data_IF_543167410717
#
_entry.id   IF_543167410717
#
_cell.length_a   1.000
_cell.length_b   1.000
_cell.length_c   1.000
_cell.angle_alpha   90.00
_cell.angle_beta   90.00
_cell.angle_gamma   90.00
#
_symmetry.space_group_name_H-M   'P 1'
#
loop_
_entity.id
_entity.type
_entity.pdbx_description
1 polymer ?
#
# COMPACT_ATOMS: atom_id res chain seq x y z
N UNK A 1 23.64 54.94 3.62
CA UNK A 1 23.84 54.30 4.34
C UNK A 1 23.66 53.29 4.72
N UNK A 2 24.38 52.22 4.41
CA UNK A 2 25.55 51.54 5.00
C UNK A 2 24.58 49.97 5.29
N UNK A 3 25.10 49.20 4.51
CA UNK A 3 25.12 47.70 4.76
C UNK A 3 26.28 46.88 4.92
N UNK A 4 27.01 46.79 5.79
CA UNK A 4 27.51 45.69 6.06
C UNK A 4 27.56 44.34 5.55
N UNK A 5 27.99 43.76 4.68
CA UNK A 5 28.55 42.33 4.16
C UNK A 5 29.35 42.03 5.22
N UNK A 6 29.09 40.68 6.08
CA UNK A 6 29.98 39.53 6.66
C UNK A 6 30.58 38.80 5.66
N UNK A 7 31.34 38.02 5.49
CA UNK A 7 32.13 37.37 4.85
C UNK A 7 32.65 36.68 5.65
N UNK A 8 32.36 34.91 5.60
CA UNK A 8 32.86 34.03 6.30
C UNK A 8 34.14 33.77 5.35
N UNK A 9 35.31 33.98 6.30
CA UNK A 9 36.51 33.00 5.25
C UNK A 9 36.54 31.05 6.00
N UNK A 10 36.83 30.94 4.99
CA UNK A 10 36.80 29.21 5.52
C UNK A 10 38.45 28.85 5.19
N UNK A 11 39.48 28.51 6.30
CA UNK A 11 40.52 28.57 5.60
C UNK A 11 40.91 27.21 5.40
N UNK A 12 40.70 27.17 4.33
CA UNK A 12 41.28 25.31 3.51
C UNK A 12 42.84 25.09 4.60
N UNK A 13 43.22 23.99 5.10
CA UNK A 13 44.75 23.88 5.12
C UNK A 13 45.21 22.54 4.42
N UNK A 14 46.22 22.70 4.11
CA UNK A 14 47.10 22.30 3.14
C UNK A 14 48.11 21.07 3.71
N UNK A 15 48.24 19.86 4.06
CA UNK A 15 48.98 18.92 4.71
C UNK A 15 49.22 18.21 3.49
N UNK A 16 50.95 18.17 3.41
CA UNK A 16 52.19 17.60 2.27
C UNK A 16 52.05 16.06 2.17
N UNK A 17 52.66 15.54 1.19
CA UNK A 17 52.44 14.05 1.03
C UNK A 17 53.37 13.37 1.71
N UNK A 18 52.84 12.35 1.85
CA UNK A 18 53.97 11.39 2.72
C UNK A 18 53.54 9.93 2.08
N UNK A 19 54.86 9.71 2.13
CA UNK A 19 55.30 8.20 1.27
C UNK A 19 54.92 7.13 0.84
N UNK A 20 54.90 6.44 -0.13
CA UNK A 20 53.99 5.27 -0.92
C UNK A 20 55.29 4.54 0.32
N UNK A 21 54.70 3.24 0.72
CA UNK A 21 55.01 1.97 1.05
C UNK A 21 54.54 1.04 0.32
N UNK A 22 55.35 0.41 -0.80
CA UNK A 22 54.81 -0.85 -1.17
C UNK A 22 55.02 -2.26 -0.63
N UNK A 23 53.69 -2.99 -0.73
CA UNK A 23 53.85 -4.46 0.28
C UNK A 23 53.11 -5.33 -1.14
N UNK A 24 53.28 -6.17 -0.91
CA UNK A 24 53.38 -7.59 -2.46
C UNK A 24 51.97 -8.14 -2.50
N UNK A 25 51.75 -8.21 -3.66
CA UNK A 25 50.83 -8.94 -4.03
C UNK A 25 51.68 -10.47 -4.02
N UNK A 26 50.19 -10.65 -3.58
CA UNK A 26 49.73 -12.32 -3.14
C UNK A 26 48.59 -12.77 -3.85
N UNK A 27 48.53 -12.81 -5.21
CA UNK A 27 47.55 -13.75 -5.88
C UNK A 27 46.59 -14.93 -5.28
N UNK A 28 45.42 -14.80 -4.62
CA UNK A 28 44.71 -16.00 -4.05
C UNK A 28 43.50 -15.55 -4.76
N UNK A 29 42.89 -16.43 -5.95
CA UNK A 29 41.96 -16.28 -5.99
C UNK A 29 40.95 -17.31 -5.21
N UNK A 30 39.99 -16.36 -4.51
CA UNK A 30 38.90 -16.49 -4.02
C UNK A 30 38.06 -16.99 -4.86
N UNK A 31 37.28 -18.28 -4.34
CA UNK A 31 35.87 -19.05 -5.25
C UNK A 31 35.05 -18.30 -5.40
N UNK A 32 33.98 -18.21 -6.69
CA UNK A 32 32.75 -17.57 -7.03
C UNK A 32 32.02 -17.34 -5.26
N UNK A 33 31.72 -15.75 -5.51
CA UNK A 33 30.66 -15.49 -4.53
C UNK A 33 29.76 -15.91 -4.43
N UNK A 34 29.06 -16.17 -3.21
CA UNK A 34 27.56 -16.50 -2.71
C UNK A 34 27.03 -14.96 -3.40
N UNK A 35 26.14 -15.71 -3.75
CA UNK A 35 24.56 -14.20 -4.44
C UNK A 35 24.28 -14.32 -2.62
N UNK A 36 24.48 -13.08 -2.42
CA UNK A 36 23.39 -11.95 -1.39
C UNK A 36 22.31 -12.44 -1.93
N UNK A 37 21.29 -12.94 -1.20
CA UNK A 37 20.06 -12.83 -1.63
C UNK A 37 19.45 -14.43 -2.06
N UNK A 38 20.23 -15.90 -1.64
CA UNK A 38 19.46 -16.81 -1.93
C UNK A 38 18.99 -17.23 -0.81
N UNK A 39 17.06 -17.03 -0.88
CA UNK A 39 15.84 -17.94 -0.19
C UNK A 39 16.98 -19.01 0.81
N UNK A 40 16.55 -19.36 2.20
CA UNK A 40 17.09 -20.54 2.63
C UNK A 40 16.06 -21.86 2.43
N UNK A 41 16.19 -22.64 2.68
CA UNK A 41 15.56 -24.29 2.11
C UNK A 41 14.03 -23.70 3.06
N UNK A 42 13.71 -22.86 4.34
CA UNK A 42 12.97 -22.96 5.19
C UNK A 42 11.85 -21.49 4.66
N UNK A 43 12.75 -20.79 3.99
CA UNK A 43 11.87 -19.71 3.20
C UNK A 43 11.08 -20.36 1.86
N UNK A 44 11.44 -21.15 1.25
CA UNK A 44 11.16 -22.45 -0.03
C UNK A 44 10.01 -22.99 0.73
N UNK A 45 10.12 -23.49 2.07
CA UNK A 45 8.75 -24.40 2.56
C UNK A 45 7.79 -23.23 3.35
N UNK A 46 7.69 -21.58 3.59
CA UNK A 46 7.08 -20.77 3.79
C UNK A 46 6.71 -20.24 2.98
N UNK A 47 6.54 -20.24 1.15
CA UNK A 47 6.81 -20.00 0.11
C UNK A 47 5.42 -20.85 -0.04
N UNK A 48 5.48 -22.49 0.09
CA UNK A 48 4.66 -23.07 -0.77
C UNK A 48 3.52 -23.21 0.54
N UNK A 49 3.55 -22.82 2.15
CA UNK A 49 2.53 -22.41 2.57
C UNK A 49 2.03 -21.39 2.89
N UNK A 50 2.72 -20.37 2.52
CA UNK A 50 1.91 -18.91 1.64
C UNK A 50 1.13 -19.48 0.85
N UNK A 51 1.39 -19.72 -0.74
CA UNK A 51 0.89 -20.22 -1.38
C UNK A 51 -0.88 -21.49 -0.84
N UNK A 52 -0.51 -21.98 -0.51
CA UNK A 52 -1.74 -23.09 0.45
C UNK A 52 -3.04 -22.40 1.23
N UNK A 53 -2.46 -21.38 1.79
CA UNK A 53 -3.04 -20.51 2.75
C UNK A 53 -3.45 -19.89 2.32
N UNK A 54 -3.31 -19.22 1.21
CA UNK A 54 -3.73 -17.80 0.37
C UNK A 54 -5.07 -18.75 -0.88
N UNK A 55 -5.02 -20.04 -0.98
CA UNK A 55 -5.89 -20.91 -1.84
C UNK A 55 -7.22 -20.95 -0.85
N UNK A 56 -6.59 -21.47 0.07
CA UNK A 56 -7.48 -21.83 1.65
C UNK A 56 -8.39 -20.41 1.77
N UNK A 57 -7.65 -19.60 1.81
CA UNK A 57 -8.72 -18.55 2.28
C UNK A 57 -9.36 -18.11 1.01
N UNK A 58 -9.08 -17.77 -0.16
CA UNK A 58 -9.93 -18.14 -1.46
C UNK A 58 -10.84 -18.79 -1.52
N UNK A 59 -10.49 -20.02 -0.94
CA UNK A 59 -12.09 -20.77 -0.95
C UNK A 59 -12.97 -20.74 0.63
N UNK A 60 -12.17 -19.69 1.32
CA UNK A 60 -13.18 -19.39 2.14
C UNK A 60 -14.04 -18.35 1.93
N UNK A 61 -13.56 -17.34 1.52
CA UNK A 61 -14.17 -16.28 1.02
C UNK A 61 -15.32 -16.73 -0.37
N UNK A 62 -14.75 -17.23 -1.23
CA UNK A 62 -16.01 -17.71 -2.04
C UNK A 62 -17.62 -18.25 -1.52
N UNK A 63 -17.15 -18.38 -0.44
CA UNK A 63 -18.34 -19.04 -0.26
C UNK A 63 -19.51 -17.53 0.45
N UNK A 64 -19.25 -16.68 0.68
CA UNK A 64 -20.00 -15.31 1.03
C UNK A 64 -19.28 -14.02 -0.54
N UNK A 65 -18.49 -14.31 -1.05
CA UNK A 65 -18.20 -12.89 -1.76
C UNK A 65 -18.09 -14.09 -3.18
N UNK A 66 -18.79 -13.51 -3.67
CA UNK A 66 -18.87 -13.81 -5.29
C UNK A 66 -18.25 -12.70 -6.67
N UNK A 67 -17.68 -13.53 -7.35
CA UNK A 67 -16.39 -12.57 -8.19
C UNK A 67 -15.63 -11.74 -7.44
N UNK A 68 -15.34 -10.41 -7.64
CA UNK A 68 -14.09 -9.59 -7.49
C UNK A 68 -12.85 -10.49 -6.71
N UNK A 69 -12.44 -11.47 -7.92
CA UNK A 69 -11.46 -11.97 -7.73
C UNK A 69 -9.92 -11.30 -7.44
N UNK A 70 -9.63 -10.29 -8.35
CA UNK A 70 -8.83 -9.36 -8.85
C UNK A 70 -8.49 -8.18 -7.57
N UNK A 71 -9.99 -7.70 -6.86
CA UNK A 71 -9.62 -6.74 -5.94
C UNK A 71 -9.35 -7.72 -4.35
N UNK A 72 -9.17 -9.24 -4.67
CA UNK A 72 -8.88 -9.88 -3.06
C UNK A 72 -7.79 -9.77 -3.33
N UNK A 73 -7.28 -10.48 -4.68
CA UNK A 73 -5.63 -10.66 -4.64
C UNK A 73 -4.98 -9.22 -4.67
N UNK A 74 -5.44 -8.17 -4.92
CA UNK A 74 -4.54 -6.77 -5.28
C UNK A 74 -4.49 -6.47 -3.34
N UNK A 75 -5.60 -6.77 -2.68
CA UNK A 75 -5.49 -5.96 -0.81
C UNK A 75 -5.13 -7.25 -0.45
N UNK A 76 -4.86 -8.67 -0.50
CA UNK A 76 -3.95 -9.75 0.02
C UNK A 76 -2.50 -9.39 -0.38
N UNK A 77 -1.90 -8.45 -1.67
CA UNK A 77 -0.50 -8.50 -1.83
C UNK A 77 -0.62 -7.40 -1.44
N UNK A 78 -1.42 -6.33 -0.86
CA UNK A 78 -1.44 -5.08 -0.04
C UNK A 78 -1.08 -5.76 1.52
N UNK A 79 -1.63 -6.58 1.55
CA UNK A 79 -1.29 -6.74 2.65
C UNK A 79 0.05 -7.56 3.45
N UNK A 80 0.51 -8.37 2.38
CA UNK A 80 1.42 -9.34 2.10
C UNK A 80 2.87 -8.08 2.62
N UNK A 81 2.48 -6.60 1.81
CA UNK A 81 3.49 -6.36 1.43
C UNK A 81 3.77 -4.67 2.83
N UNK A 82 2.61 -5.14 4.01
CA UNK A 82 2.86 -4.13 5.03
C UNK A 82 1.90 -2.65 4.18
N UNK A 83 1.43 -2.10 3.26
CA UNK A 83 0.49 -1.57 2.70
C UNK A 83 -0.86 -1.40 3.29
N UNK A 84 -1.04 0.55 2.25
CA UNK A 84 -2.48 0.52 3.11
C UNK A 84 -3.58 0.26 1.11
N UNK A 85 -4.47 0.43 1.00
CA UNK A 85 -5.32 0.07 0.03
C UNK A 85 -6.47 1.50 -0.03
N UNK A 86 -6.60 1.97 -0.82
CA UNK A 86 -7.76 2.53 -1.80
C UNK A 86 -8.66 2.01 -2.34
N UNK A 87 -9.73 1.88 -1.90
CA UNK A 87 -11.02 0.79 -2.49
C UNK A 87 -12.11 1.83 -3.50
N UNK A 88 -12.02 2.01 -4.52
CA UNK A 88 -12.66 2.84 -5.52
C UNK A 88 -14.02 2.17 -6.08
N UNK A 89 -15.18 2.58 -5.76
CA UNK A 89 -16.23 1.84 -6.24
C UNK A 89 -17.51 2.20 -5.96
N UNK A 90 -18.42 2.24 -7.05
CA UNK A 90 -20.12 2.49 -6.71
C UNK A 90 -20.47 1.88 -5.12
N UNK A 91 -21.33 2.47 -4.45
CA UNK A 91 -22.05 1.91 -3.53
C UNK A 91 -22.72 0.35 -4.03
N UNK A 92 -22.78 -0.64 -2.52
CA UNK A 92 -23.68 -2.03 -2.82
C UNK A 92 -22.64 -2.94 -3.50
N UNK A 93 -21.16 -2.86 -3.69
CA UNK A 93 -20.24 -3.95 -4.14
C UNK A 93 -19.80 -4.80 -2.78
N UNK A 94 -20.47 -4.82 -1.56
CA UNK A 94 -20.30 -5.60 -0.24
C UNK A 94 -18.78 -5.23 -0.11
N UNK A 95 -18.29 -3.83 0.03
CA UNK A 95 -17.18 -3.57 0.24
C UNK A 95 -16.66 -4.05 1.77
N UNK A 96 -18.15 -3.70 2.98
CA UNK A 96 -17.33 -3.93 4.30
C UNK A 96 -17.48 -5.33 4.59
N UNK A 97 -18.45 -6.29 3.78
CA UNK A 97 -18.67 -7.54 3.85
C UNK A 97 -17.36 -8.47 3.34
N UNK A 98 -16.96 -8.05 2.36
CA UNK A 98 -15.35 -8.41 2.03
C UNK A 98 -14.41 -8.19 2.89
N UNK A 99 -13.97 -6.79 3.62
CA UNK A 99 -13.15 -6.34 4.19
C UNK A 99 -13.17 -7.35 5.58
N UNK A 100 -14.30 -7.44 6.16
CA UNK A 100 -14.40 -7.92 7.54
C UNK A 100 -14.53 -9.40 7.26
N UNK A 101 -15.11 -10.19 6.05
CA UNK A 101 -14.16 -11.44 5.59
C UNK A 101 -13.20 -11.95 5.73
N UNK A 102 -12.27 -10.90 5.38
CA UNK A 102 -10.73 -11.12 5.07
C UNK A 102 -10.61 -11.09 6.44
N UNK A 103 -10.41 -10.25 7.27
CA UNK A 103 -9.98 -10.35 8.60
C UNK A 103 -10.56 -11.45 9.33
N UNK A 104 -11.78 -11.86 9.35
CA UNK A 104 -11.74 -13.03 9.76
C UNK A 104 -10.89 -14.30 9.25
N UNK A 105 -10.59 -14.74 8.23
CA UNK A 105 -9.91 -15.55 7.77
C UNK A 105 -8.94 -15.41 8.13
N UNK A 106 -8.19 -14.21 8.36
CA UNK A 106 -6.80 -13.83 8.76
C UNK A 106 -6.76 -13.93 10.38
N UNK A 107 -7.61 -13.92 11.25
CA UNK A 107 -8.11 -13.82 12.44
C UNK A 107 -7.52 -12.59 13.21
N UNK A 108 -7.42 -11.38 12.36
CA UNK A 108 -6.84 -10.37 12.61
C UNK A 108 -8.72 -9.40 13.27
N UNK A 109 -8.42 -8.16 13.87
CA UNK A 109 -9.17 -7.33 14.83
C UNK A 109 -9.80 -6.48 13.60
N UNK A 110 -10.97 -6.10 13.27
CA UNK A 110 -11.45 -5.45 12.61
C UNK A 110 -12.10 -4.25 13.20
N UNK A 111 -11.80 -3.04 12.36
CA UNK A 111 -12.41 -1.94 12.86
C UNK A 111 -13.36 -0.98 12.14
N UNK A 112 -14.51 -0.17 11.71
CA UNK A 112 -15.38 0.48 10.96
C UNK A 112 -15.14 1.67 11.07
N UNK A 113 -14.69 2.12 10.58
CA UNK A 113 -15.19 4.25 10.74
C UNK A 113 -15.47 4.64 9.31
N UNK A 114 -16.69 4.84 10.22
CA UNK A 114 -18.11 5.95 8.78
C UNK A 114 -17.60 6.94 8.54
N UNK A 115 -16.68 7.31 7.35
CA UNK A 115 -16.71 8.97 7.43
C UNK A 115 -17.98 9.88 7.03
N UNK A 116 -18.42 10.57 8.35
CA UNK A 116 -19.38 11.76 7.85
C UNK A 116 -19.07 12.90 8.29
N UNK A 117 -19.78 14.10 7.81
CA UNK A 117 -19.18 15.50 7.52
C UNK A 117 -18.69 16.30 9.10
N UNK A 118 -19.23 15.42 10.44
CA UNK A 118 -19.61 15.97 11.57
C UNK A 118 -18.91 15.05 12.25
N UNK A 119 -17.87 13.68 11.92
CA UNK A 119 -16.64 13.07 12.23
C UNK A 119 -15.58 13.67 13.00
N UNK A 120 -15.10 13.74 13.81
CA UNK A 120 -14.40 14.50 14.57
C UNK A 120 -13.24 13.57 14.72
N UNK A 121 -11.38 14.00 15.00
CA UNK A 121 -10.17 13.16 15.00
C UNK A 121 -10.12 12.18 16.10
N UNK A 122 -10.93 12.64 17.45
CA UNK A 122 -11.14 11.87 18.35
C UNK A 122 -12.10 10.46 18.40
N UNK A 123 -13.04 10.62 17.59
CA UNK A 123 -13.81 9.44 17.50
C UNK A 123 -13.37 8.40 16.51
N UNK A 124 -12.54 8.99 15.89
CA UNK A 124 -11.19 7.54 15.26
C UNK A 124 -9.76 7.53 16.08
N UNK A 125 -9.34 8.50 16.91
CA UNK A 125 -8.65 7.99 17.85
C UNK A 125 -8.85 7.75 19.01
N UNK A 126 -9.85 7.89 19.26
CA UNK A 126 -10.29 7.86 20.93
C UNK A 126 -9.87 9.40 21.30
N UNK A 127 -10.19 8.98 23.10
CA UNK A 127 -9.86 10.41 24.27
C UNK A 127 -9.83 10.20 24.94
N UNK A 128 -9.32 11.36 26.11
CA UNK A 128 -9.22 10.67 27.36
C UNK A 128 -10.27 11.83 28.08
N UNK A 129 -10.71 10.79 29.10
CA UNK A 129 -12.04 10.83 30.07
C UNK A 129 -11.43 11.58 31.69
N UNK A 130 -12.26 12.17 31.97
CA UNK A 130 -11.63 12.06 33.30
C UNK A 130 -12.77 11.04 34.08
N UNK A 131 -11.96 10.36 34.91
CA UNK A 131 -13.05 9.53 35.48
C UNK A 131 -12.94 9.33 37.06
N UNK A 132 -13.87 8.52 38.11
CA UNK A 132 -13.49 8.42 39.52
C UNK A 132 -12.53 7.19 39.45
N UNK A 133 -11.39 7.07 40.30
CA UNK A 133 -10.91 6.10 40.87
C UNK A 133 -11.80 5.06 41.09
N UNK A 134 -11.34 3.71 41.24
CA UNK A 134 -11.42 2.54 41.34
C UNK A 134 -11.38 2.34 43.23
N UNK A 135 -10.74 3.17 43.34
CA UNK A 135 -10.26 2.69 45.05
C UNK A 135 -10.86 4.54 46.21
N UNK A 136 -11.88 5.14 45.08
CA UNK A 136 -12.43 5.88 45.79
C UNK A 136 -12.44 7.13 46.39
N UNK A 137 -11.29 7.42 46.16
CA UNK A 137 -10.47 8.92 46.13
C UNK A 137 -9.17 9.33 44.63
N UNK A 138 -10.55 10.24 44.43
CA UNK A 138 -10.09 11.01 43.37
C UNK A 138 -10.44 10.78 42.59
N UNK A 139 -9.39 11.82 40.77
CA UNK A 139 -9.96 11.78 39.39
C UNK A 139 -8.92 10.86 39.04
N UNK A 140 -8.88 10.22 38.01
CA UNK A 140 -7.60 10.06 36.79
C UNK A 140 -8.34 10.24 35.51
N UNK A 141 -6.96 10.47 34.85
CA UNK A 141 -7.95 10.57 32.93
C UNK A 141 -7.62 9.21 32.22
N UNK A 142 -8.48 8.69 31.98
CA UNK A 142 -8.09 7.39 31.27
C UNK A 142 -8.92 7.48 30.14
N UNK A 143 -7.67 7.08 28.93
CA UNK A 143 -7.57 6.69 27.76
C UNK A 143 -8.87 5.67 26.99
N UNK A 144 -9.78 6.19 26.49
CA UNK A 144 -10.70 5.45 25.77
C UNK A 144 -10.11 5.59 24.02
N UNK A 145 -9.86 4.45 24.21
CA UNK A 145 -9.27 3.56 22.36
C UNK A 145 -10.33 4.01 21.29
N UNK A 146 -10.03 4.76 20.48
CA UNK A 146 -10.87 4.66 19.20
C UNK A 146 -10.81 3.65 18.28
N UNK A 147 -12.01 3.50 17.28
CA UNK A 147 -12.40 2.11 16.16
C UNK A 147 -10.84 1.50 15.70
N UNK A 148 -9.50 3.10 15.48
CA UNK A 148 -8.20 2.75 15.13
C UNK A 148 -7.45 1.70 15.57
N UNK A 149 -7.65 1.59 16.85
CA UNK A 149 -7.09 0.15 17.67
C UNK A 149 -7.56 -0.63 17.25
N UNK A 150 -7.78 -1.64 16.15
CA UNK A 150 -7.86 -2.73 15.25
C UNK A 150 -6.65 -3.05 14.44
N UNK A 151 -6.58 -4.32 14.01
CA UNK A 151 -5.46 -5.03 12.38
C UNK A 151 -5.88 -4.55 11.39
N UNK A 152 -7.21 -4.86 11.07
CA UNK A 152 -8.13 -3.94 10.16
C UNK A 152 -8.59 -2.56 9.91
N UNK A 153 -8.70 -2.21 9.50
CA UNK A 153 -9.43 -0.99 9.22
C UNK A 153 -10.12 -0.56 8.50
N UNK A 154 -11.49 -0.51 8.28
CA UNK A 154 -12.24 0.06 7.11
C UNK A 154 -12.78 1.43 7.47
N UNK A 155 -12.36 2.39 6.44
CA UNK A 155 -12.26 3.86 6.47
C UNK A 155 -13.40 4.52 5.45
N UNK A 156 -14.62 3.82 5.92
CA UNK A 156 -15.70 3.94 4.66
C UNK A 156 -15.90 4.87 3.93
N UNK A 157 -15.76 5.65 3.18
CA UNK A 157 -16.28 7.02 2.43
C UNK A 157 -15.30 8.15 3.30
N UNK A 158 -14.12 8.02 2.91
CA UNK A 158 -13.18 8.92 3.60
C UNK A 158 -12.99 10.38 3.32
N UNK A 159 -13.93 10.68 2.07
CA UNK A 159 -14.10 11.66 1.12
C UNK A 159 -14.96 12.85 1.80
N UNK A 160 -15.95 11.95 2.91
CA UNK A 160 -17.05 12.66 3.25
C UNK A 160 -16.67 13.54 4.63
N UNK A 161 -15.67 13.54 5.15
CA UNK A 161 -15.27 14.37 6.87
C UNK A 161 -14.04 15.23 5.76
N UNK A 162 -13.78 16.86 6.82
CA UNK A 162 -13.01 17.46 6.70
C UNK A 162 -11.45 17.10 6.45
N UNK A 163 -10.53 17.86 5.89
CA UNK A 163 -9.46 17.44 5.99
C UNK A 163 -8.25 17.06 7.16
N UNK A 164 -8.63 17.83 8.12
CA UNK A 164 -8.50 17.57 9.55
C UNK A 164 -8.79 15.94 10.33
N UNK A 165 -9.91 15.30 9.93
CA UNK A 165 -10.31 14.06 10.60
C UNK A 165 -9.54 12.90 9.52
N UNK A 166 -9.45 13.12 8.15
CA UNK A 166 -8.91 12.72 7.11
C UNK A 166 -7.25 12.39 7.61
N UNK A 167 -6.66 13.75 7.55
CA UNK A 167 -5.31 13.50 8.57
C UNK A 167 -5.09 12.70 10.02
N UNK A 168 -6.10 12.94 10.72
CA UNK A 168 -5.42 11.60 11.81
C UNK A 168 -5.32 10.06 10.93
N UNK A 169 -6.00 9.86 10.32
CA UNK A 169 -5.77 8.19 9.76
C UNK A 169 -4.62 8.29 9.24
N UNK A 170 -4.72 9.29 8.17
CA UNK A 170 -3.28 8.90 7.45
C UNK A 170 -2.00 9.10 7.82
N UNK A 171 -2.05 9.94 9.29
CA UNK A 171 -0.94 10.24 10.25
C UNK A 171 -0.79 8.75 10.81
N UNK A 172 -2.05 8.03 11.21
CA UNK A 172 -1.81 6.72 11.66
C UNK A 172 -1.41 5.69 11.21
N UNK A 173 -1.33 5.81 9.78
CA UNK A 173 -1.16 4.90 8.69
C UNK A 173 0.36 4.81 8.34
N UNK A 174 0.77 5.95 8.53
CA UNK A 174 2.68 5.82 8.61
C UNK A 174 2.92 6.28 10.05
N UNK A 175 2.76 6.16 11.13
CA UNK A 175 3.55 6.41 12.38
C UNK A 175 2.90 5.18 12.95
N UNK A 176 2.31 4.28 12.52
CA UNK A 176 1.90 3.05 13.28
C UNK A 176 1.10 3.46 14.73
N UNK A 177 1.14 4.93 15.08
CA UNK A 177 1.00 5.12 16.37
C UNK A 177 -0.31 6.23 16.04
N UNK A 178 -0.94 6.85 17.32
CA UNK A 178 -1.82 7.97 17.57
C UNK A 178 -1.28 8.69 18.33
N UNK A 179 -1.20 10.09 18.48
CA UNK A 179 -0.84 10.95 19.88
C UNK A 179 -2.46 11.26 20.26
N UNK A 180 -2.59 11.18 21.35
CA UNK A 180 -3.90 12.12 22.38
C UNK A 180 -3.08 12.63 23.34
N UNK A 181 -3.85 13.60 23.65
CA UNK A 181 -3.09 14.52 24.61
C UNK A 181 -1.97 14.72 25.07
N UNK A 182 -0.69 14.48 23.79
CA UNK A 182 0.33 14.35 24.32
C UNK A 182 1.12 12.94 24.84
N UNK A 183 -0.15 12.37 24.63
CA UNK A 183 0.84 10.87 24.77
C UNK A 183 0.67 9.71 23.72
N UNK A 184 1.77 9.19 23.28
CA UNK A 184 1.40 7.80 21.73
C UNK A 184 1.01 6.76 22.62
N UNK A 185 0.50 6.31 21.45
CA UNK A 185 -0.41 4.93 21.34
C UNK A 185 0.39 4.24 20.85
N UNK A 186 0.70 3.00 20.47
CA UNK A 186 1.01 2.50 19.49
C UNK A 186 -0.08 1.56 19.02
N UNK A 187 -0.35 1.53 17.93
CA UNK A 187 -0.96 0.22 17.22
C UNK A 187 -1.05 -1.00 17.00
N UNK A 188 -1.84 -2.04 17.18
CA UNK A 188 -1.43 -3.15 17.08
C UNK A 188 -0.97 -3.63 15.76
N UNK A 189 0.07 -4.55 15.33
CA UNK A 189 0.41 -5.06 14.18
C UNK A 189 -0.16 -6.71 13.80
N UNK A 190 -0.43 -6.73 13.02
CA UNK A 190 -0.19 -6.23 11.60
C UNK A 190 -1.27 -4.96 11.74
N UNK A 191 -0.54 -3.83 10.86
CA UNK A 191 -2.38 -2.60 10.38
C UNK A 191 -2.45 -2.35 9.22
N UNK A 192 -3.82 -2.90 8.75
CA UNK A 192 -4.10 -2.28 7.30
C UNK A 192 -5.40 -1.61 7.29
N UNK A 193 -5.06 -0.28 6.77
CA UNK A 193 -6.16 0.20 6.03
C UNK A 193 -6.68 0.30 4.83
N UNK A 194 -7.68 -0.45 4.87
CA UNK A 194 -8.46 0.25 3.51
C UNK A 194 -9.86 1.14 3.59
N UNK A 195 -9.14 1.76 2.51
CA UNK A 195 -10.58 2.93 2.80
C UNK A 195 -10.86 3.41 1.51
N UNK A 196 -12.17 3.59 1.76
CA UNK A 196 -13.13 3.47 0.38
C UNK A 196 -13.30 4.81 0.09
N UNK A 197 -13.70 5.19 -1.60
CA UNK A 197 -14.23 6.60 -1.75
C UNK A 197 -15.51 5.81 -2.84
N UNK A 198 -16.53 6.58 -2.72
CA UNK A 198 -17.19 6.43 -4.23
C UNK A 198 -17.24 7.89 -5.20
N UNK A 199 -16.71 7.35 -6.04
CA UNK A 199 -16.76 8.15 -7.46
C UNK A 199 -18.13 8.81 -8.25
N UNK A 200 -18.68 8.88 -7.54
CA UNK A 200 -20.12 9.04 -8.14
C UNK A 200 -20.58 10.60 -7.15
N UNK A 201 -20.29 10.42 -6.22
CA UNK A 201 -21.04 11.28 -5.19
C UNK A 201 -19.72 12.49 -5.23
N UNK A 202 -20.06 13.83 -5.62
CA UNK A 202 -19.20 14.97 -6.34
C UNK A 202 -19.72 15.67 -4.94
N UNK A 203 -21.20 15.93 -4.59
CA UNK A 203 -21.50 16.74 -3.57
C UNK A 203 -21.02 16.46 -1.98
N UNK A 204 -20.81 17.46 -1.26
CA UNK A 204 -20.24 17.70 0.24
C UNK A 204 -19.27 16.38 0.30
N UNK A 205 -18.17 16.56 -0.39
CA UNK A 205 -17.14 15.70 -0.46
C UNK A 205 -15.95 16.09 -0.38
N UNK A 206 -14.89 16.12 0.43
CA UNK A 206 -13.57 16.61 0.09
C UNK A 206 -12.42 16.01 -0.10
N UNK A 207 -12.28 16.21 -1.58
CA UNK A 207 -11.37 14.87 -2.17
C UNK A 207 -9.70 14.83 -1.70
N UNK A 208 -9.27 13.91 -1.88
CA UNK A 208 -7.93 13.76 -1.16
C UNK A 208 -6.96 14.37 -1.62
N UNK A 209 -6.20 15.57 -0.94
CA UNK A 209 -5.03 15.69 -2.16
C UNK A 209 -4.10 14.77 -2.99
N UNK A 210 -3.36 14.79 -3.92
CA UNK A 210 -2.47 13.89 -4.46
C UNK A 210 -1.33 13.29 -3.22
N UNK A 211 -0.63 14.21 -2.41
CA UNK A 211 0.41 13.87 -1.93
C UNK A 211 -0.59 13.03 -0.45
N UNK A 212 -1.78 12.75 -0.09
CA UNK A 212 -2.50 12.07 0.55
C UNK A 212 -2.51 10.79 0.00
N UNK A 213 -2.97 10.98 -1.29
CA UNK A 213 -3.62 9.59 -2.04
C UNK A 213 -2.20 8.47 -2.30
N UNK A 214 -1.03 9.34 -2.21
CA UNK A 214 0.29 9.00 -2.62
C UNK A 214 0.85 8.04 -0.98
N UNK A 215 0.58 8.21 -0.66
CA UNK A 215 0.25 6.96 1.25
C UNK A 215 -0.17 5.50 0.83
N UNK A 216 -1.46 5.85 -0.39
CA UNK A 216 -1.94 4.44 -0.25
C UNK A 216 -1.24 3.62 -1.36
N UNK A 217 -0.90 2.20 -1.17
CA UNK A 217 0.31 1.74 -1.70
C UNK A 217 -0.53 1.15 -3.08
N UNK A 218 -1.68 0.42 -3.38
CA UNK A 218 -2.63 0.19 -4.06
C UNK A 218 -3.68 1.07 -4.57
N UNK A 219 -4.53 1.25 -5.37
CA UNK A 219 -5.76 2.07 -5.54
C UNK A 219 -6.24 0.69 -6.36
N UNK A 220 -7.31 0.04 -5.34
CA UNK A 220 -8.30 -0.96 -6.05
C UNK A 220 -9.28 -1.03 -6.84
N UNK A 221 -10.11 -0.61 -7.88
CA UNK A 221 -11.19 -0.33 -8.69
C UNK A 221 -11.89 -1.88 -8.11
N UNK A 222 -13.60 -1.98 -7.87
CA UNK A 222 -14.27 -2.35 -7.85
C UNK A 222 -15.31 -2.29 -8.55
N UNK A 223 -15.44 -3.40 -9.89
CA UNK A 223 -16.41 -2.71 -10.85
C UNK A 223 -17.51 -3.58 -10.66
N UNK A 224 -18.90 -3.37 -11.57
CA UNK A 224 -20.11 -4.57 -11.35
C UNK A 224 -19.78 -5.71 -11.57
N UNK A 225 -20.50 -6.71 -10.88
CA UNK A 225 -20.41 -7.83 -11.23
C UNK A 225 -20.87 -8.20 -12.23
N UNK A 226 -20.31 -9.46 -13.04
CA UNK A 226 -21.13 -9.81 -14.16
C UNK A 226 -22.50 -10.15 -13.68
N UNK A 227 -23.30 -10.54 -15.37
CA UNK A 227 -24.93 -10.89 -15.20
C UNK A 227 -25.29 -12.23 -14.23
N UNK A 228 -24.13 -13.43 -14.51
CA UNK A 228 -23.88 -14.48 -14.11
C UNK A 228 -23.67 -14.49 -12.58
N UNK A 229 -22.78 -13.94 -11.97
CA UNK A 229 -22.24 -13.32 -10.85
C UNK A 229 -23.32 -12.52 -9.80
N UNK A 230 -24.28 -11.88 -10.87
CA UNK A 230 -24.89 -10.91 -9.93
C UNK A 230 -26.30 -12.00 -9.82
N UNK A 231 -26.58 -13.20 -10.30
CA UNK A 231 -27.47 -13.92 -10.52
C UNK A 231 -27.41 -14.97 -9.46
N UNK A 232 -25.73 -15.54 -9.37
CA UNK A 232 -25.74 -15.96 -7.78
C UNK A 232 -25.51 -15.31 -6.59
N UNK A 233 -25.50 -14.04 -6.25
CA UNK A 233 -25.26 -13.47 -5.50
C UNK A 233 -26.79 -12.95 -5.07
N UNK A 234 -27.87 -12.93 -5.84
CA UNK A 234 -29.29 -13.20 -5.60
C UNK A 234 -30.27 -14.15 -5.00
N UNK A 235 -29.28 -15.38 -5.52
CA UNK A 235 -29.80 -16.92 -4.90
C UNK A 235 -28.58 -16.81 -3.66
N UNK A 236 -27.77 -16.48 -3.33
CA UNK A 236 -27.31 -17.26 -2.60
C UNK A 236 -27.59 -15.62 -0.62
N UNK A 237 -28.08 -14.47 -1.69
CA UNK A 237 -28.09 -13.72 -0.48
C UNK A 237 -29.95 -13.79 -0.17
N UNK A 238 -30.92 -14.39 -0.43
CA UNK A 238 -32.13 -14.98 -0.24
C UNK A 238 -32.52 -15.94 0.08
N UNK A 239 -31.24 -17.22 0.24
CA UNK A 239 -31.70 -17.95 1.81
C UNK A 239 -31.39 -17.87 2.71
N UNK A 240 -30.82 -17.02 3.26
CA UNK A 240 -31.31 -16.81 4.31
C UNK A 240 -29.70 -16.32 5.06
N UNK A 241 -29.04 -16.78 6.06
CA UNK A 241 -27.66 -17.34 6.95
C UNK A 241 -26.56 -17.77 5.90
N UNK A 242 -25.49 -16.20 5.68
CA UNK A 242 -24.50 -16.27 5.60
C UNK A 242 -23.58 -17.35 6.07
N UNK A 243 -22.64 -18.25 5.19
CA UNK A 243 -22.00 -19.36 6.06
C UNK A 243 -20.89 -18.58 7.22
N UNK A 244 -20.40 -19.18 8.31
CA UNK A 244 -19.44 -19.01 9.23
C UNK A 244 -17.99 -19.26 8.15
N UNK A 245 -16.99 -17.77 8.38
CA UNK A 245 -15.69 -18.17 7.64
C UNK A 245 -15.18 -19.27 8.82
N UNK A 246 -14.39 -19.90 7.99
CA UNK A 246 -13.39 -20.90 8.65
C UNK A 246 -11.54 -19.48 8.98
N UNK A 247 -11.17 -19.85 10.31
CA UNK A 247 -10.26 -18.92 10.58
C UNK A 247 -8.99 -19.78 9.44
N UNK A 248 -7.49 -19.46 8.82
CA UNK A 248 -7.04 -20.16 7.94
C UNK A 248 -5.67 -19.68 8.55
N UNK A 249 -5.28 -18.36 8.72
CA UNK A 249 -3.76 -18.04 9.68
C UNK A 249 -4.59 -16.98 10.24
N UNK A 250 -3.33 -17.09 11.25
CA UNK A 250 -3.26 -16.23 12.40
C UNK A 250 -2.47 -14.88 12.21
N UNK A 251 -2.80 -13.65 12.76
CA UNK A 251 -1.99 -12.20 12.70
C UNK A 251 -0.18 -12.85 12.95
N UNK A 252 -0.13 -13.73 13.61
CA UNK A 252 1.09 -13.99 13.70
C UNK A 252 2.09 -14.65 12.48
N UNK A 253 0.83 -15.72 12.07
CA UNK A 253 1.35 -16.27 10.52
C UNK A 253 1.78 -15.34 9.68
N UNK A 254 0.76 -14.23 9.15
CA UNK A 254 0.29 -13.17 8.46
C UNK A 254 1.81 -12.31 8.44
N UNK A 255 2.18 -12.04 9.83
CA UNK A 255 3.76 -11.38 10.04
C UNK A 255 4.77 -11.77 9.94
N UNK A 256 4.95 -13.56 10.01
CA UNK A 256 6.16 -14.11 9.41
C UNK A 256 5.88 -14.52 7.64
N UNK A 257 4.96 -14.05 7.05
CA UNK A 257 4.84 -13.98 5.47
C UNK A 257 4.91 -12.53 5.17
N UNK A 258 5.17 -11.84 5.93
CA UNK A 258 5.50 -10.48 5.58
C UNK A 258 6.59 -9.95 5.55
N UNK A 259 7.82 -10.81 6.63
CA UNK A 259 8.92 -10.92 6.73
C UNK A 259 9.69 -11.93 5.31
N UNK A 260 8.76 -12.76 5.38
CA UNK A 260 9.34 -13.65 4.09
C UNK A 260 9.32 -12.89 2.62
N UNK A 261 8.34 -12.02 2.57
CA UNK A 261 8.44 -11.41 1.09
C UNK A 261 9.47 -10.05 1.44
N UNK A 262 9.73 -9.93 2.59
CA UNK A 262 10.70 -8.66 2.54
C UNK A 262 12.13 -9.09 1.88
N UNK A 263 12.14 -10.58 2.02
CA UNK A 263 13.64 -11.75 2.18
C UNK A 263 13.79 -11.86 0.26
N UNK A 264 12.87 -11.73 -0.24
CA UNK A 264 12.96 -12.40 -1.69
C UNK A 264 13.52 -11.48 -2.48
N UNK A 265 14.52 -11.94 -3.20
CA UNK A 265 15.47 -11.08 -3.89
C UNK A 265 14.93 -10.65 -5.15
N UNK A 266 15.31 -9.12 -5.31
CA UNK A 266 15.16 -8.51 -6.70
C UNK A 266 16.38 -8.45 -7.47
N UNK A 267 16.20 -8.82 -8.69
CA UNK A 267 17.79 -8.38 -9.37
C UNK A 267 17.46 -7.21 -9.78
N UNK A 268 18.60 -6.99 -10.57
CA UNK A 268 18.99 -5.15 -10.62
C UNK A 268 17.89 -4.84 -11.74
N UNK A 269 17.74 -5.51 -12.67
CA UNK A 269 16.88 -5.51 -14.16
C UNK A 269 15.75 -5.39 -13.97
N UNK A 270 14.94 -5.73 -12.34
CA UNK A 270 13.58 -5.60 -11.85
C UNK A 270 13.47 -4.27 -11.63
N UNK A 271 14.28 -3.74 -10.78
CA UNK A 271 15.01 -2.41 -9.74
C UNK A 271 14.94 -1.58 -10.90
N UNK A 272 15.64 -1.47 -12.00
CA UNK A 272 15.96 -0.77 -13.30
C UNK A 272 14.49 -0.10 -13.89
N UNK A 273 13.82 -1.60 -14.44
CA UNK A 273 12.50 -1.92 -14.91
C UNK A 273 11.45 -0.86 -13.41
N UNK A 274 11.23 -0.80 -12.21
CA UNK A 274 10.48 -0.04 -11.64
C UNK A 274 10.92 1.36 -11.27
N UNK A 275 11.88 1.83 -11.46
CA UNK A 275 12.77 3.08 -11.65
C UNK A 275 12.17 3.83 -12.55
N UNK A 276 12.27 3.65 -14.12
CA UNK A 276 12.04 3.48 -15.19
C UNK A 276 10.94 3.86 -16.00
N UNK A 277 10.24 3.20 -15.07
CA UNK A 277 8.36 2.71 -15.50
C UNK A 277 8.07 4.51 -14.70
N UNK A 278 8.34 4.48 -13.16
CA UNK A 278 8.23 5.71 -12.98
C UNK A 278 8.59 7.04 -13.15
N UNK A 279 10.15 6.85 -13.49
CA UNK A 279 10.67 8.39 -14.23
C UNK A 279 9.74 8.66 -15.43
N UNK A 280 9.53 7.25 -16.34
CA UNK A 280 8.61 7.97 -17.84
C UNK A 280 7.46 8.40 -17.46
N UNK A 281 7.00 8.06 -16.05
CA UNK A 281 5.21 8.78 -15.55
C UNK A 281 5.23 10.89 -16.05
N UNK A 282 6.38 11.03 -15.86
CA UNK A 282 6.80 12.01 -15.56
C UNK A 282 7.36 12.94 -16.58
N UNK A 283 6.19 14.31 -17.18
CA UNK A 283 6.41 14.84 -18.34
C UNK A 283 7.58 15.88 -18.46
N UNK A 284 8.26 15.86 -17.34
CA UNK A 284 9.62 16.67 -17.35
C UNK A 284 10.89 15.99 -17.75
N UNK A 285 10.90 14.41 -17.20
CA UNK A 285 12.04 13.64 -17.60
C UNK A 285 12.38 13.88 -18.89
N UNK A 286 13.91 12.86 -18.96
CA UNK A 286 14.49 13.14 -20.23
C UNK A 286 14.04 11.67 -20.91
N UNK A 287 13.55 10.44 -20.19
CA UNK A 287 13.26 9.51 -20.61
C UNK A 287 11.52 9.68 -20.70
N UNK A 288 11.14 10.44 -20.88
CA UNK A 288 9.52 10.71 -21.01
C UNK A 288 9.02 10.29 -22.60
N UNK A 289 8.32 9.56 -22.97
CA UNK A 289 8.32 9.46 -24.23
C UNK A 289 7.25 11.00 -24.39
N UNK A 290 7.48 11.23 -26.05
CA UNK A 290 6.81 12.27 -26.40
C UNK A 290 5.39 12.68 -26.02
N UNK A 291 4.38 11.38 -26.40
CA UNK A 291 3.01 10.97 -26.75
C UNK A 291 2.80 11.03 -24.96
N UNK A 292 3.99 10.78 -23.55
CA UNK A 292 3.37 11.16 -22.43
C UNK A 292 2.91 12.74 -22.28
N UNK A 293 3.84 13.86 -22.57
CA UNK A 293 4.01 14.71 -22.53
C UNK A 293 3.13 15.60 -22.42
N UNK A 294 2.04 15.26 -23.78
CA UNK A 294 1.38 15.87 -23.91
C UNK A 294 0.23 15.40 -23.25
N UNK A 295 -0.19 14.20 -22.70
CA UNK A 295 -1.15 13.30 -22.02
C UNK A 295 -1.31 13.59 -20.28
N UNK A 296 0.04 14.21 -19.53
CA UNK A 296 0.00 13.46 -18.23
C UNK A 296 0.71 15.34 -18.03
N UNK A 297 -0.30 15.55 -17.06
CA UNK A 297 0.38 17.00 -16.09
C UNK A 297 1.05 16.90 -15.13
N UNK A 298 1.25 15.41 -14.38
CA UNK A 298 1.83 15.12 -12.96
C UNK A 298 2.06 13.84 -13.16
N UNK A 299 3.75 13.37 -13.24
CA UNK A 299 3.91 12.07 -12.76
C UNK A 299 4.15 11.39 -11.70
N UNK A 300 4.29 10.04 -10.68
CA UNK A 300 4.69 9.43 -9.90
C UNK A 300 5.60 9.73 -9.51
N UNK A 301 5.59 9.86 -7.77
CA UNK A 301 6.81 10.39 -7.17
C UNK A 301 7.80 8.81 -6.80
N UNK A 302 9.20 9.14 -5.93
CA UNK A 302 9.41 7.67 -5.80
C UNK A 302 9.30 6.62 -4.86
N UNK A 303 7.99 7.21 -4.12
CA UNK A 303 7.37 6.19 -3.18
C UNK A 303 6.63 5.03 -4.24
N UNK A 304 5.98 5.48 -5.44
CA UNK A 304 5.87 4.36 -6.33
C UNK A 304 6.81 3.01 -6.88
N UNK A 305 8.01 3.92 -6.45
CA UNK A 305 9.27 3.10 -6.81
C UNK A 305 9.52 1.40 -5.93
N UNK A 306 9.20 2.30 -4.37
CA UNK A 306 9.26 1.29 -3.58
C UNK A 306 7.92 0.31 -3.52
N UNK A 307 6.71 0.70 -3.91
CA UNK A 307 5.32 -0.14 -4.19
C UNK A 307 5.19 -1.27 -5.31
N UNK A 308 5.85 -0.56 -6.30
CA UNK A 308 6.12 -1.51 -7.26
C UNK A 308 7.01 -2.53 -6.78
N UNK A 309 8.27 -2.71 -5.97
CA UNK A 309 9.18 -3.67 -5.94
C UNK A 309 8.46 -4.00 -4.98
N UNK A 310 7.95 -3.52 -3.72
CA UNK A 310 7.27 -4.30 -2.83
C UNK A 310 6.15 -5.17 -3.14
N UNK A 311 5.36 -4.70 -3.69
CA UNK A 311 4.35 -5.42 -4.82
C UNK A 311 4.65 -6.55 -5.64
N UNK A 312 5.74 -6.63 -6.22
CA UNK A 312 6.25 -7.22 -7.52
C UNK A 312 6.65 -8.64 -6.14
N UNK A 313 7.55 -8.13 -5.24
CA UNK A 313 7.84 -9.79 -4.16
C UNK A 313 6.68 -10.26 -3.54
N UNK A 314 5.99 -9.36 -3.35
CA UNK A 314 4.35 -9.89 -2.72
C UNK A 314 3.81 -10.91 -3.49
N UNK A 315 3.76 -10.39 -4.99
CA UNK A 315 3.08 -11.26 -6.47
C UNK A 315 3.74 -12.63 -6.69
N UNK A 316 5.48 -12.39 -6.99
CA UNK A 316 5.55 -13.38 -6.99
C UNK A 316 6.27 -14.57 -5.88
N UNK A 317 5.62 -14.00 -4.81
CA UNK A 317 5.44 -15.61 -3.83
C UNK A 317 4.23 -15.80 -4.01
N UNK A 318 2.82 -15.56 -4.15
CA UNK A 318 2.01 -15.64 -4.30
C UNK A 318 2.01 -16.74 -5.58
N UNK A 319 2.73 -16.84 -7.04
CA UNK A 319 2.86 -17.18 -7.95
C UNK A 319 3.51 -18.36 -7.95
N UNK A 320 4.25 -18.94 -6.60
CA UNK A 320 5.54 -19.43 -5.92
C UNK A 320 6.65 -19.34 -6.98
N UNK A 321 7.08 -18.10 -7.03
CA UNK A 321 8.27 -17.62 -7.46
C UNK A 321 9.26 -17.30 -5.97
N UNK A 322 10.27 -17.53 -6.68
CA UNK A 322 11.39 -17.68 -5.16
C UNK A 322 12.20 -16.37 -5.83
N UNK A 323 12.37 -15.52 -6.80
CA UNK A 323 12.41 -14.38 -7.02
C UNK A 323 11.77 -13.63 -7.75
N UNK A 324 12.07 -11.93 -8.14
CA UNK A 324 10.75 -10.99 -8.50
C UNK A 324 11.14 -11.10 -9.84
N UNK A 325 10.16 -11.05 -10.69
CA UNK A 325 10.40 -11.36 -12.16
C UNK A 325 9.92 -9.60 -12.64
N UNK A 326 9.93 -8.76 -13.92
CA UNK A 326 9.43 -8.26 -14.44
C UNK A 326 8.18 -8.28 -14.92
N UNK A 327 7.50 -9.02 -15.07
CA UNK A 327 5.71 -9.47 -14.97
C UNK A 327 5.71 -9.17 -13.78
N UNK A 328 6.10 -9.55 -12.45
CA UNK A 328 5.57 -8.82 -11.22
C UNK A 328 5.62 -7.67 -11.31
N UNK A 329 5.94 -6.76 -11.47
CA UNK A 329 6.07 -5.58 -11.21
C UNK A 329 5.49 -5.05 -12.34
N UNK A 330 5.15 -5.27 -13.45
CA UNK A 330 4.04 -5.05 -14.83
C UNK A 330 2.55 -5.21 -14.11
N UNK A 331 2.42 -6.17 -13.42
CA UNK A 331 1.30 -7.07 -12.99
C UNK A 331 0.35 -6.05 -12.40
N UNK A 332 1.71 -5.09 -10.86
CA UNK A 332 1.41 -4.34 -10.00
C UNK A 332 1.25 -2.98 -10.61
N UNK A 333 1.49 -2.80 -11.71
CA UNK A 333 1.97 -1.27 -12.25
C UNK A 333 0.74 -0.71 -12.34
N UNK A 334 -0.26 -0.78 -12.53
CA UNK A 334 -1.59 -0.06 -12.59
C UNK A 334 -2.48 0.21 -11.16
N UNK A 335 -2.40 -0.94 -10.49
CA UNK A 335 -3.06 -0.40 -8.79
C UNK A 335 -2.08 0.26 -7.90
N UNK A 336 -0.59 0.36 -8.57
CA UNK A 336 0.21 1.55 -7.74
C UNK A 336 0.58 2.98 -8.69
N UNK A 337 0.21 3.02 -10.04
CA UNK A 337 0.57 4.21 -10.53
C UNK A 337 -0.54 5.10 -10.97
N UNK A 338 -2.04 4.07 -11.03
CA UNK A 338 -3.23 4.61 -11.47
C UNK A 338 -3.79 6.50 -10.98
N UNK A 339 -3.45 6.06 -9.48
CA UNK A 339 -3.54 7.09 -8.65
C UNK A 339 -2.91 8.42 -8.22
N UNK A 340 -1.66 7.71 -9.20
CA UNK A 340 -0.40 8.77 -9.17
C UNK A 340 0.28 9.47 -10.25
N UNK A 341 -0.95 9.68 -11.07
CA UNK A 341 -0.72 10.17 -12.70
C UNK A 341 -2.21 10.95 -12.78
N UNK A 342 -1.31 12.38 -13.06
CA UNK A 342 -2.75 13.28 -13.64
C UNK A 342 -2.35 13.20 -14.67
N UNK A 343 -3.54 13.02 -15.31
CA UNK A 343 -3.92 13.17 -16.70
C UNK A 343 -4.13 14.76 -17.26
N UNK A 344 -3.89 15.22 -18.07
CA UNK A 344 -4.09 16.82 -18.70
C UNK A 344 -5.38 16.91 -19.03
N UNK A 345 -5.71 18.38 -19.65
CA UNK A 345 -7.16 18.02 -19.97
C UNK A 345 -7.44 17.29 -21.31
N UNK A 346 -6.18 17.83 -22.42
CA UNK A 346 -5.86 17.15 -23.22
C UNK A 346 -6.37 15.78 -23.58
N UNK A 347 -5.57 14.69 -22.54
CA UNK A 347 -5.79 13.45 -22.23
C UNK A 347 -7.33 13.17 -22.16
N UNK A 348 -8.25 13.78 -21.15
CA UNK A 348 -9.66 13.77 -20.71
C UNK A 348 -10.46 14.15 -21.98
N UNK A 349 -10.27 15.05 -22.72
CA UNK A 349 -11.16 15.21 -24.40
C UNK A 349 -10.81 14.06 -25.17
N UNK A 350 -9.44 13.60 -25.29
CA UNK A 350 -9.10 12.08 -25.98
C UNK A 350 -10.01 10.70 -25.22
N UNK A 351 -10.60 11.14 -23.89
CA UNK A 351 -10.86 9.57 -23.59
C UNK A 351 -9.80 8.92 -22.77
N UNK A 352 -8.63 9.13 -22.63
CA UNK A 352 -7.38 8.69 -22.44
C UNK A 352 -7.30 8.67 -20.73
N UNK A 353 -7.32 7.45 -20.01
CA UNK A 353 -7.25 7.08 -18.72
C UNK A 353 -6.06 7.27 -18.31
N UNK A 354 -5.89 6.87 -16.89
CA UNK A 354 -4.18 6.73 -16.20
C UNK A 354 -3.80 5.45 -16.46
N UNK A 355 -4.95 4.50 -16.59
CA UNK A 355 -4.64 2.99 -17.03
C UNK A 355 -4.43 2.85 -18.15
N UNK A 356 -4.68 3.84 -19.11
CA UNK A 356 -4.14 3.98 -20.87
C UNK A 356 -3.04 3.86 -20.78
N UNK A 357 -2.78 5.24 -19.99
CA UNK A 357 -0.88 5.71 -19.92
C UNK A 357 -0.24 4.52 -19.17
N UNK A 358 -0.56 3.95 -18.23
CA UNK A 358 0.38 2.58 -17.78
C UNK A 358 0.36 1.68 -18.55
N UNK A 359 -0.46 1.34 -19.13
CA UNK A 359 -0.60 -0.27 -19.87
C UNK A 359 0.56 0.61 -21.27
N UNK A 360 0.57 1.71 -21.71
CA UNK A 360 1.44 1.81 -22.83
C UNK A 360 2.54 1.99 -22.52
N UNK A 361 3.26 2.51 -21.16
CA UNK A 361 4.14 3.00 -20.99
C UNK A 361 4.86 1.34 -20.42
N UNK A 362 4.42 0.18 -19.81
CA UNK A 362 4.60 -1.23 -19.99
C UNK A 362 4.71 -1.13 -21.35
N UNK A 363 4.05 -1.44 -22.38
CA UNK A 363 4.21 -1.94 -24.04
C UNK A 363 5.54 -1.07 -24.10
N UNK A 364 5.75 -0.18 -24.16
CA UNK A 364 7.20 0.43 -24.57
C UNK A 364 8.23 -0.09 -23.96
N UNK A 365 8.22 0.08 -22.59
CA UNK A 365 9.41 -0.86 -21.79
C UNK A 365 9.53 -1.75 -22.78
N UNK A 366 8.48 -2.91 -22.81
CA UNK A 366 8.63 -4.38 -23.41
C UNK A 366 9.16 -3.70 -24.39
N UNK A 367 9.16 -3.02 -25.68
CA UNK A 367 9.93 -3.30 -26.68
C UNK A 367 11.24 -3.00 -26.99
N UNK A 368 11.33 -1.84 -25.96
CA UNK A 368 12.69 -1.51 -25.75
C UNK A 368 13.55 -2.84 -25.26
N UNK A 369 13.45 -3.78 -24.32
CA UNK A 369 13.94 -4.54 -24.02
C UNK A 369 14.07 -6.15 -25.19
N UNK A 370 13.62 -5.68 -26.12
CA UNK A 370 13.56 -7.23 -27.60
C UNK A 370 14.52 -6.20 -28.54
#
# INVERSE_FOLDING_TARGET
MGINALVLKIKIATSSPQKQKEMPTKTTSKPATDIEGSLSKDDVKSIDELRKSYADIKTELSKIIIGQEEAIERMFLCMLSQGHALLMGVPGLAKTLLVNSISQTTSLSFGRIQFTPDLMPSDVTGTEILQNRKDGDGREFVFIKGPIFANVILADEINRTPPKTQSALLEAMQEKRVTVAGTNHQLQEPFFVLATQNPIEQEGTYPLPEAQLDRFMFLIRMDYPSRDEEIAIAQQTTIGTLPKLKKVISGKKLKEFQQLVERVPVPDHVHELAVDLVRRTRPNAEESPAWLKRLVQWGAGPRAIQYLVKGAKARAVLAGNYMTSMEDVENVADPVLFHRILTNFHARSEGVTSTEVVKRLIEDARKEQR
#
